data_IF_912989467870
#
_entry.id   IF_912989467870
#
_cell.length_a   1.000
_cell.length_b   1.000
_cell.length_c   1.000
_cell.angle_alpha   90.00
_cell.angle_beta   90.00
_cell.angle_gamma   90.00
#
_symmetry.space_group_name_H-M   'P 1'
#
loop_
_entity.id
_entity.type
_entity.pdbx_description
1 polymer ?
#
# COMPACT_ATOMS: atom_id res chain seq x y z
N UNK A 1 -7.64 -2.56 2.60
CA UNK A 1 -7.34 -4.09 3.08
C UNK A 1 -7.10 -4.40 4.46
N UNK A 2 -7.66 -4.96 5.08
CA UNK A 2 -7.66 -5.35 6.49
C UNK A 2 -9.03 -6.39 6.92
N UNK A 3 -10.30 -7.21 6.07
CA UNK A 3 -11.02 -7.50 6.55
C UNK A 3 -10.84 -8.86 7.32
N UNK A 4 -10.23 -9.63 6.72
CA UNK A 4 -9.84 -10.89 7.13
C UNK A 4 -8.29 -11.02 8.11
N UNK A 5 -7.62 -10.34 8.32
CA UNK A 5 -6.80 -10.21 9.69
C UNK A 5 -7.65 -9.33 10.76
N UNK A 6 -8.26 -8.44 10.33
CA UNK A 6 -9.48 -7.53 11.48
C UNK A 6 -10.13 -8.61 11.86
N UNK A 7 -11.04 -9.76 10.94
CA UNK A 7 -11.79 -10.74 11.40
C UNK A 7 -11.09 -11.64 12.62
N UNK A 8 -10.29 -11.89 11.72
CA UNK A 8 -9.11 -13.01 13.31
C UNK A 8 -8.62 -12.24 14.56
N UNK A 9 -8.43 -11.41 14.18
CA UNK A 9 -7.90 -10.26 15.68
C UNK A 9 -9.20 -10.10 16.26
N UNK A 10 -10.45 -9.86 15.99
CA UNK A 10 -12.31 -9.72 16.78
C UNK A 10 -11.99 -11.25 17.24
N UNK A 11 -11.72 -12.13 16.21
CA UNK A 11 -12.33 -13.78 17.03
C UNK A 11 -11.40 -14.04 18.04
N UNK A 12 -9.96 -13.32 18.22
CA UNK A 12 -9.05 -13.89 19.17
C UNK A 12 -9.61 -12.34 20.43
N UNK A 13 -9.65 -11.35 19.78
CA UNK A 13 -10.71 -11.19 21.05
C UNK A 13 -11.56 -11.43 21.89
N UNK A 14 -12.57 -11.77 21.32
CA UNK A 14 -13.49 -12.43 21.46
C UNK A 14 -13.46 -13.61 22.68
N UNK A 15 -12.70 -14.25 22.22
CA UNK A 15 -12.45 -15.56 22.64
C UNK A 15 -11.31 -15.11 24.10
N UNK A 16 -10.29 -14.19 23.94
CA UNK A 16 -9.70 -13.83 25.36
C UNK A 16 -10.87 -13.09 26.42
N UNK A 17 -11.90 -12.47 25.51
CA UNK A 17 -12.92 -12.25 26.67
C UNK A 17 -13.46 -13.25 27.40
N UNK A 18 -13.90 -14.24 26.76
CA UNK A 18 -14.55 -15.15 27.14
C UNK A 18 -13.66 -16.19 28.00
N UNK A 19 -12.62 -16.42 28.00
CA UNK A 19 -11.69 -16.88 28.82
C UNK A 19 -11.62 -16.16 30.03
N UNK A 20 -11.50 -14.98 30.07
CA UNK A 20 -11.48 -13.88 31.49
C UNK A 20 -12.86 -14.06 32.14
N UNK A 21 -13.98 -13.93 31.75
CA UNK A 21 -15.36 -14.09 32.22
C UNK A 21 -15.07 -15.71 32.67
N UNK A 22 -15.12 -16.57 32.38
CA UNK A 22 -14.29 -17.89 32.59
C UNK A 22 -13.58 -18.17 33.35
N UNK A 23 -12.51 -17.78 33.37
CA UNK A 23 -11.81 -17.59 34.84
C UNK A 23 -12.49 -16.88 36.30
N UNK A 24 -13.18 -15.73 35.80
CA UNK A 24 -13.80 -15.10 36.73
C UNK A 24 -15.38 -16.39 37.18
N UNK A 25 -16.11 -17.30 36.66
CA UNK A 25 -16.82 -18.04 36.98
C UNK A 25 -16.32 -19.18 37.74
N UNK A 26 -15.07 -19.78 36.97
CA UNK A 26 -13.93 -20.80 38.12
C UNK A 26 -13.96 -19.91 39.51
N UNK A 27 -13.41 -18.47 39.61
CA UNK A 27 -13.06 -18.43 41.14
C UNK A 27 -14.23 -18.09 41.76
N UNK A 28 -15.53 -18.30 41.70
CA UNK A 28 -16.96 -17.92 41.99
C UNK A 28 -17.08 -18.96 42.32
N UNK A 29 -16.99 -20.49 41.77
CA UNK A 29 -17.38 -21.50 42.30
C UNK A 29 -15.66 -21.83 43.24
N UNK A 30 -15.05 -21.92 42.98
CA UNK A 30 -13.67 -21.87 44.07
C UNK A 30 -14.49 -21.36 45.53
N UNK A 31 -14.65 -20.08 45.79
CA UNK A 31 -15.05 -19.37 47.00
C UNK A 31 -16.57 -20.26 47.69
N UNK A 32 -17.66 -20.36 46.67
CA UNK A 32 -18.73 -21.23 46.38
C UNK A 32 -18.37 -22.45 47.31
N UNK A 33 -16.91 -23.34 47.22
CA UNK A 33 -16.67 -24.79 47.16
C UNK A 33 -17.93 -25.65 45.89
N UNK A 34 -17.90 -25.20 45.29
CA UNK A 34 -19.12 -25.99 44.40
C UNK A 34 -18.25 -26.63 43.69
N UNK A 35 -17.59 -28.02 43.58
CA UNK A 35 -16.76 -28.63 42.82
C UNK A 35 -17.33 -29.11 41.63
N UNK A 36 -18.29 -28.93 41.46
CA UNK A 36 -19.11 -29.66 39.66
C UNK A 36 -18.76 -28.50 39.00
N UNK A 37 -19.22 -27.25 39.11
CA UNK A 37 -19.41 -26.23 38.66
C UNK A 37 -17.67 -25.68 38.40
N UNK A 38 -16.92 -25.91 39.49
CA UNK A 38 -15.46 -25.78 39.14
C UNK A 38 -14.84 -26.99 37.93
N UNK A 39 -15.47 -28.24 38.23
CA UNK A 39 -15.05 -29.10 37.30
C UNK A 39 -15.48 -28.35 35.67
N UNK A 40 -16.41 -28.29 35.40
CA UNK A 40 -17.23 -27.76 34.55
C UNK A 40 -16.98 -26.55 33.64
N UNK A 41 -16.55 -25.48 34.58
CA UNK A 41 -15.63 -24.43 34.22
C UNK A 41 -14.15 -24.59 33.72
N UNK A 42 -13.19 -25.45 34.36
CA UNK A 42 -12.54 -25.81 34.03
C UNK A 42 -12.03 -26.63 32.67
N UNK A 43 -13.19 -27.34 31.73
CA UNK A 43 -12.96 -28.05 31.03
C UNK A 43 -13.79 -26.97 30.04
N UNK A 44 -14.41 -25.70 30.31
CA UNK A 44 -14.64 -25.02 29.25
C UNK A 44 -13.87 -24.00 29.02
N UNK A 45 -12.92 -24.07 30.04
CA UNK A 45 -11.47 -23.14 30.15
C UNK A 45 -10.65 -23.53 28.91
N UNK A 46 -10.16 -25.08 29.47
CA UNK A 46 -9.50 -26.11 28.26
C UNK A 46 -9.52 -25.84 26.98
N UNK A 47 -11.49 -26.03 26.28
CA UNK A 47 -12.01 -25.91 25.52
C UNK A 47 -11.50 -24.09 24.74
N UNK A 48 -11.71 -23.55 25.31
CA UNK A 48 -11.41 -21.99 24.94
C UNK A 48 -9.96 -21.42 24.47
N UNK A 49 -8.92 -22.23 25.24
CA UNK A 49 -7.62 -22.63 24.91
C UNK A 49 -7.16 -22.80 23.86
N UNK A 50 -7.86 -24.07 23.39
CA UNK A 50 -7.92 -24.49 22.33
C UNK A 50 -8.10 -23.71 21.25
N UNK A 51 -9.59 -23.25 21.28
CA UNK A 51 -10.06 -22.52 20.26
C UNK A 51 -8.70 -21.34 20.15
N UNK A 52 -8.57 -20.40 20.65
CA UNK A 52 -7.48 -19.72 20.89
C UNK A 52 -6.31 -19.82 19.96
N UNK A 53 -6.04 -20.89 20.30
CA UNK A 53 -4.10 -21.48 20.00
C UNK A 53 -4.97 -21.91 18.45
N UNK A 54 -5.95 -22.09 18.00
CA UNK A 54 -6.66 -22.13 16.92
C UNK A 54 -6.95 -21.02 15.77
N UNK A 55 -7.54 -19.76 16.83
CA UNK A 55 -7.94 -18.69 15.94
C UNK A 55 -6.45 -18.40 15.89
N UNK A 56 -5.04 -18.19 16.63
CA UNK A 56 -4.07 -17.51 16.62
C UNK A 56 -2.82 -18.37 15.34
N UNK A 57 -3.41 -19.30 15.26
CA UNK A 57 -2.67 -20.14 14.17
C UNK A 57 -3.66 -19.92 12.55
N UNK A 58 -4.78 -19.26 12.62
CA UNK A 58 -5.47 -19.12 11.44
C UNK A 58 -4.85 -17.37 11.17
N UNK A 59 -4.92 -16.52 12.26
CA UNK A 59 -4.26 -15.13 11.93
C UNK A 59 -3.01 -15.07 11.41
N UNK A 60 -2.13 -15.86 11.86
CA UNK A 60 -0.92 -15.98 11.29
C UNK A 60 -0.72 -16.46 10.19
N UNK A 61 -1.43 -17.70 9.93
CA UNK A 61 -1.82 -17.87 8.28
C UNK A 61 -2.09 -17.08 6.92
N UNK A 62 -3.15 -16.17 8.10
CA UNK A 62 -3.65 -15.18 6.85
C UNK A 62 -2.93 -13.84 6.77
N UNK A 63 -1.56 -13.92 7.80
CA UNK A 63 -0.66 -12.67 7.90
C UNK A 63 0.27 -12.87 6.74
N UNK A 64 0.52 -13.96 6.49
CA UNK A 64 1.96 -15.05 5.62
C UNK A 64 1.04 -14.45 4.17
N UNK A 65 -0.08 -15.32 4.30
CA UNK A 65 -0.66 -15.08 2.85
C UNK A 65 -0.70 -13.41 2.16
N UNK A 66 -1.47 -12.91 3.48
CA UNK A 66 -1.71 -11.38 2.81
C UNK A 66 0.10 -10.61 2.57
N UNK A 67 1.30 -11.05 3.31
CA UNK A 67 2.39 -10.46 2.59
C UNK A 67 2.55 -11.02 1.49
N UNK A 68 2.43 -12.33 0.97
CA UNK A 68 2.96 -12.79 -0.11
C UNK A 68 2.69 -11.76 -1.14
N UNK A 69 0.93 -12.18 -1.05
CA UNK A 69 -0.10 -10.75 -1.66
C UNK A 69 0.55 -9.87 -2.09
N UNK A 70 1.03 -9.40 -0.92
CA UNK A 70 1.39 -7.54 -1.40
C UNK A 70 2.73 -7.64 -1.77
N UNK A 71 3.57 -8.31 -1.81
CA UNK A 71 4.86 -8.76 -2.49
C UNK A 71 4.71 -8.96 -3.87
N UNK A 72 3.60 -10.03 -4.14
CA UNK A 72 3.70 -10.10 -5.56
C UNK A 72 2.76 -9.12 -6.30
N UNK A 73 2.09 -8.20 -5.51
CA UNK A 73 1.35 -6.90 -6.38
C UNK A 73 2.41 -5.56 -6.53
N UNK A 74 3.72 -5.49 -5.61
CA UNK A 74 4.38 -4.52 -5.79
C UNK A 74 5.67 -5.65 -6.98
N UNK A 75 5.78 -6.52 -7.24
CA UNK A 75 6.16 -6.99 -7.92
C UNK A 75 5.70 -6.61 -9.14
N UNK A 76 4.61 -7.48 -9.42
CA UNK A 76 3.51 -7.47 -10.90
C UNK A 76 3.46 -5.73 -11.12
N UNK A 77 3.35 -4.41 -10.27
CA UNK A 77 3.17 -3.32 -10.24
C UNK A 77 4.83 -2.65 -11.22
N UNK A 78 5.57 -3.05 -10.02
CA UNK A 78 7.57 -2.53 -10.54
C UNK A 78 7.04 -3.23 -11.99
N UNK A 79 7.15 -4.03 -12.55
CA UNK A 79 7.25 -4.27 -13.82
C UNK A 79 6.66 -4.05 -14.67
N UNK A 80 5.40 -3.65 -14.33
CA UNK A 80 4.46 -2.93 -15.62
C UNK A 80 5.58 -1.35 -15.53
N UNK A 81 5.64 -1.07 -14.46
CA UNK A 81 6.34 0.31 -14.29
C UNK A 81 7.13 0.70 -14.91
N UNK A 82 8.23 -0.20 -14.86
CA UNK A 82 9.31 -0.63 -15.89
C UNK A 82 9.01 -0.58 -16.91
N UNK A 83 8.57 -1.65 -17.41
CA UNK A 83 7.93 -1.58 -19.26
C UNK A 83 7.19 -0.45 -19.62
N UNK A 84 6.62 0.36 -19.05
CA UNK A 84 5.80 1.59 -19.60
C UNK A 84 6.95 2.87 -19.76
N UNK A 85 8.29 2.85 -18.31
CA UNK A 85 9.24 3.95 -18.29
C UNK A 85 9.80 3.69 -19.70
N UNK A 86 10.25 2.46 -19.86
CA UNK A 86 11.30 2.24 -21.12
C UNK A 86 10.56 2.46 -22.61
N UNK A 87 9.41 1.92 -22.70
CA UNK A 87 8.41 2.21 -23.58
C UNK A 87 8.59 3.75 -23.84
N UNK A 88 8.27 4.78 -23.29
CA UNK A 88 8.63 5.83 -22.76
C UNK A 88 10.06 6.84 -23.39
N UNK A 89 10.98 5.90 -22.95
CA UNK A 89 12.70 6.14 -23.22
C UNK A 89 12.66 5.61 -24.69
N UNK A 90 11.93 4.93 -25.37
CA UNK A 90 12.03 4.34 -26.70
C UNK A 90 11.61 5.58 -27.71
N UNK A 91 9.99 6.14 -27.26
CA UNK A 91 9.35 6.95 -27.90
C UNK A 91 10.22 8.09 -27.48
N UNK A 92 11.13 8.52 -27.14
CA UNK A 92 11.92 9.85 -27.22
C UNK A 92 13.34 9.57 -27.65
N UNK A 93 13.53 8.50 -27.65
CA UNK A 93 14.67 8.20 -28.38
C UNK A 93 14.77 7.76 -30.29
N UNK A 94 13.34 7.20 -30.49
CA UNK A 94 13.29 6.81 -31.74
C UNK A 94 13.42 7.62 -32.92
N UNK A 95 12.91 9.16 -32.77
CA UNK A 95 13.18 10.04 -33.71
C UNK A 95 14.80 10.60 -33.92
N UNK A 96 15.55 9.82 -32.87
CA UNK A 96 17.42 10.03 -33.67
C UNK A 96 17.47 8.73 -34.10
N UNK A 97 17.25 7.73 -34.37
CA UNK A 97 17.43 6.55 -35.00
C UNK A 97 17.94 5.62 -33.86
N UNK A 98 17.46 6.21 -32.79
CA UNK A 98 18.58 4.94 -31.57
C UNK A 98 17.99 3.53 -31.78
N UNK A 99 18.45 2.41 -31.56
CA UNK A 99 17.70 0.86 -31.52
C UNK A 99 17.10 1.10 -30.01
N UNK A 100 16.07 0.60 -29.57
CA UNK A 100 14.82 0.47 -28.73
C UNK A 100 15.82 -0.48 -27.54
N UNK A 101 16.13 0.28 -26.53
CA UNK A 101 16.42 -0.14 -25.16
C UNK A 101 15.26 -1.54 -25.06
N UNK A 102 15.82 -2.46 -24.59
CA UNK A 102 15.64 -3.59 -23.65
C UNK A 102 14.52 -3.66 -22.83
N UNK A 103 13.47 -4.53 -23.04
CA UNK A 103 12.82 -4.48 -21.37
C UNK A 103 13.69 -5.98 -20.68
N UNK A 104 14.28 -4.84 -19.70
CA UNK A 104 14.83 -6.06 -18.39
C UNK A 104 16.11 -5.00 -18.46
N UNK A 105 16.12 -4.11 -18.51
CA UNK A 105 17.52 -3.07 -18.13
C UNK A 105 17.15 -3.24 -16.53
N UNK A 106 18.41 -3.33 -15.75
CA UNK A 106 18.18 -3.13 -14.22
C UNK A 106 18.17 -1.82 -13.90
N UNK A 107 18.14 -0.71 -14.41
CA UNK A 107 18.21 0.33 -13.34
C UNK A 107 16.88 0.81 -13.39
N UNK A 108 16.00 0.56 -14.56
CA UNK A 108 14.49 0.54 -14.38
C UNK A 108 14.08 0.06 -13.52
N UNK A 109 14.24 -1.70 -13.75
CA UNK A 109 13.67 -2.22 -12.59
C UNK A 109 13.85 -2.21 -11.29
N UNK A 110 14.74 -1.60 -11.13
CA UNK A 110 15.13 -0.63 -9.56
C UNK A 110 14.06 0.05 -8.76
N UNK A 111 13.91 1.15 -10.27
CA UNK A 111 13.60 2.62 -9.73
C UNK A 111 11.98 1.61 -9.95
N UNK A 112 11.80 1.20 -11.12
CA UNK A 112 10.22 0.94 -11.32
C UNK A 112 9.37 0.38 -9.62
N UNK A 113 10.74 -1.14 -8.97
CA UNK A 113 10.58 -1.33 -7.54
C UNK A 113 10.38 -0.57 -6.33
N UNK A 114 10.87 0.19 -6.59
CA UNK A 114 11.16 1.54 -5.60
C UNK A 114 10.08 2.44 -5.58
N UNK A 115 9.13 2.71 -6.61
CA UNK A 115 8.11 3.79 -7.10
C UNK A 115 6.74 2.42 -6.47
N UNK A 116 7.01 1.20 -6.83
CA UNK A 116 5.88 0.48 -6.55
C UNK A 116 5.80 0.17 -4.98
N UNK A 117 6.54 0.16 -4.78
CA UNK A 117 6.87 0.03 -3.30
C UNK A 117 6.27 0.84 -2.20
N UNK A 118 6.57 2.26 -2.46
CA UNK A 118 6.61 3.46 -2.02
C UNK A 118 5.05 3.88 -2.24
N UNK A 119 4.00 3.90 -3.86
CA UNK A 119 2.89 3.45 -3.82
C UNK A 119 2.24 2.51 -2.78
N UNK A 120 2.55 1.69 -2.90
CA UNK A 120 1.91 0.35 -1.87
C UNK A 120 1.97 0.80 -0.60
N UNK A 121 2.80 1.50 -0.03
CA UNK A 121 2.88 2.10 1.74
C UNK A 121 1.94 3.56 1.59
N UNK A 122 1.69 4.41 0.85
CA UNK A 122 0.78 5.55 0.50
C UNK A 122 -0.60 4.78 0.64
N UNK A 123 -0.87 3.75 -0.08
CA UNK A 123 -2.01 3.28 -0.36
C UNK A 123 -2.76 2.64 0.79
N UNK A 124 -1.21 1.93 1.86
CA UNK A 124 -1.77 1.15 3.18
C UNK A 124 -2.37 2.14 3.98
N UNK A 125 -1.55 3.46 3.95
CA UNK A 125 -1.92 4.37 4.77
C UNK A 125 -3.29 5.36 4.63
N UNK A 126 -3.20 5.28 3.19
CA UNK A 126 -4.49 5.87 3.15
C UNK A 126 -5.75 4.80 3.23
N UNK A 127 -5.87 3.75 3.02
CA UNK A 127 -6.96 2.89 3.33
C UNK A 127 -7.18 2.94 5.26
N UNK A 128 -6.02 3.00 6.22
CA UNK A 128 -6.36 3.25 7.42
C UNK A 128 -7.21 4.45 7.39
N UNK A 129 -6.64 5.70 6.90
CA UNK A 129 -7.20 7.14 6.77
C UNK A 129 -8.80 6.29 6.82
N UNK A 130 -8.95 5.98 5.29
CA UNK A 130 -10.41 5.54 5.02
C UNK A 130 -11.39 5.02 6.08
N UNK A 131 -10.61 3.81 6.61
CA UNK A 131 -11.06 2.75 7.26
C UNK A 131 -11.49 3.50 8.67
N UNK A 132 -11.02 4.49 9.62
CA UNK A 132 -11.18 5.30 10.88
C UNK A 132 -12.10 6.79 10.36
N UNK A 133 -11.77 6.61 8.99
CA UNK A 133 -13.19 8.12 8.34
C UNK A 133 -14.44 7.38 8.51
N UNK A 134 -14.59 5.92 7.86
CA UNK A 134 -15.89 5.43 7.95
C UNK A 134 -16.68 5.10 9.37
N UNK A 135 -15.35 4.58 10.21
CA UNK A 135 -15.57 3.84 11.33
C UNK A 135 -16.36 5.11 12.50
N UNK A 136 -15.33 6.57 12.22
CA UNK A 136 -16.42 7.72 12.83
C UNK A 136 -17.63 8.22 12.14
N UNK A 137 -17.65 8.17 10.58
CA UNK A 137 -19.18 8.86 10.06
C UNK A 137 -20.33 7.69 10.35
N UNK A 138 -19.54 6.34 10.71
CA UNK A 138 -20.95 5.14 11.11
C UNK A 138 -21.61 5.71 13.19
N UNK A 139 -20.50 5.85 13.25
CA UNK A 139 -20.62 6.72 14.96
C UNK A 139 -21.33 7.88 14.85
N UNK A 140 -21.01 8.57 14.17
CA UNK A 140 -21.82 9.96 14.06
C UNK A 140 -23.16 9.80 13.60
N UNK A 141 -23.44 9.30 12.83
CA UNK A 141 -24.87 8.49 11.84
C UNK A 141 -25.46 7.96 12.87
N UNK A 142 -25.02 7.30 13.83
CA UNK A 142 -25.81 6.48 15.05
C UNK A 142 -26.12 7.26 15.80
N UNK A 143 -25.43 8.08 16.18
CA UNK A 143 -25.61 9.19 17.17
C UNK A 143 -26.55 9.87 16.35
N UNK A 144 -26.87 10.53 15.42
CA UNK A 144 -27.81 11.41 15.10
C UNK A 144 -29.49 10.60 14.67
N UNK A 145 -29.40 9.17 14.63
CA UNK A 145 -30.26 8.38 14.60
C UNK A 145 -30.83 8.33 15.96
N UNK A 146 -30.07 8.09 17.58
CA UNK A 146 -30.59 7.78 18.54
C UNK A 146 -30.94 8.86 18.48
N UNK A 147 -30.68 10.36 18.50
CA UNK A 147 -30.52 11.19 19.06
C UNK A 147 -32.24 12.01 18.60
N UNK A 148 -32.09 11.81 17.08
CA UNK A 148 -33.98 11.86 16.51
C UNK A 148 -35.14 10.56 16.78
N UNK A 149 -34.85 9.69 17.53
CA UNK A 149 -35.40 9.01 18.37
C UNK A 149 -35.68 9.85 19.79
N UNK A 150 -34.25 10.45 20.16
CA UNK A 150 -34.84 10.42 21.23
C UNK A 150 -36.05 11.86 21.77
N UNK A 151 -35.59 12.79 20.99
CA UNK A 151 -36.37 13.56 20.71
C UNK A 151 -37.20 13.65 20.24
N UNK A 152 -38.01 12.74 19.42
CA UNK A 152 -39.35 12.10 19.47
C UNK A 152 -40.47 11.51 20.23
N UNK A 153 -39.26 10.65 21.15
CA UNK A 153 -39.86 10.48 23.11
C UNK A 153 -40.36 11.76 23.50
N UNK A 154 -39.38 12.94 23.40
CA UNK A 154 -39.32 13.87 24.45
C UNK A 154 -40.52 15.05 23.49
N UNK A 155 -40.56 15.16 22.43
CA UNK A 155 -42.06 15.83 21.67
C UNK A 155 -43.17 14.66 22.01
N UNK A 156 -43.40 13.75 22.08
CA UNK A 156 -44.66 12.53 22.76
C UNK A 156 -45.12 13.22 23.76
N UNK A 157 -44.27 13.00 24.74
CA UNK A 157 -44.05 13.64 26.44
C UNK A 157 -44.92 14.90 26.75
N UNK A 158 -43.89 15.98 25.51
CA UNK A 158 -44.43 17.32 25.57
C UNK A 158 -45.89 17.36 25.21
N UNK A 159 -46.20 16.56 24.07
CA UNK A 159 -47.79 16.60 23.31
C UNK A 159 -48.86 15.80 24.60
N UNK A 160 -48.50 15.18 25.43
CA UNK A 160 -49.28 14.19 26.39
C UNK A 160 -49.72 13.17 26.12
N UNK A 161 -48.71 12.17 24.78
CA UNK A 161 -48.94 11.27 24.13
C UNK A 161 -47.97 10.47 24.91
N UNK A 162 -47.80 10.58 26.03
CA UNK A 162 -46.65 9.47 26.90
C UNK A 162 -47.01 7.85 26.75
N UNK A 163 -46.25 7.21 26.08
CA UNK A 163 -46.20 5.57 26.33
C UNK A 163 -45.80 5.06 27.25
N UNK A 164 -46.34 3.98 27.91
CA UNK A 164 -45.90 3.19 28.70
C UNK A 164 -44.56 2.02 28.42
N UNK A 165 -43.16 2.85 29.33
CA UNK A 165 -41.79 2.28 28.69
C UNK A 165 -40.75 3.27 28.08
N UNK A 166 -41.91 4.69 28.07
CA UNK A 166 -40.81 5.49 26.80
C UNK A 166 -40.21 6.20 27.78
N UNK A 167 -40.02 6.30 29.24
CA UNK A 167 -38.78 6.36 30.23
C UNK A 167 -37.76 5.75 30.21
N UNK A 168 -37.84 4.47 29.99
CA UNK A 168 -36.94 3.18 30.18
C UNK A 168 -36.24 3.52 28.70
N UNK A 169 -36.81 3.79 27.55
CA UNK A 169 -36.28 4.01 26.46
C UNK A 169 -35.07 4.86 26.23
N UNK A 170 -36.22 6.24 26.84
CA UNK A 170 -35.32 7.29 26.87
C UNK A 170 -33.92 7.13 27.27
N UNK A 171 -34.01 6.77 28.57
CA UNK A 171 -32.52 6.45 29.20
C UNK A 171 -31.89 5.67 28.68
N UNK A 172 -32.41 4.50 27.91
CA UNK A 172 -31.37 3.59 27.78
C UNK A 172 -30.21 3.90 26.07
N UNK A 173 -31.83 5.36 25.24
CA UNK A 173 -31.29 5.86 24.32
C UNK A 173 -30.17 7.08 24.63
N UNK A 174 -30.38 7.59 25.82
CA UNK A 174 -29.39 8.52 26.60
C UNK A 174 -27.55 7.59 26.83
N UNK A 175 -28.00 6.80 27.38
CA UNK A 175 -27.05 5.87 27.88
C UNK A 175 -26.14 5.84 26.38
N UNK A 176 -26.59 4.94 25.08
CA UNK A 176 -26.35 4.36 24.52
C UNK A 176 -25.86 5.83 23.60
N UNK A 177 -26.32 6.96 23.47
CA UNK A 177 -25.66 8.55 23.22
C UNK A 177 -24.23 8.27 23.59
N UNK A 178 -24.37 8.85 25.02
CA UNK A 178 -23.10 9.32 25.58
C UNK A 178 -22.32 8.12 25.29
N UNK A 179 -22.44 6.73 25.61
CA UNK A 179 -21.36 6.03 25.12
C UNK A 179 -20.72 5.78 23.80
N UNK A 180 -21.21 5.74 22.45
CA UNK A 180 -20.93 6.16 21.42
C UNK A 180 -20.48 8.02 21.30
N UNK A 181 -20.85 8.68 22.15
CA UNK A 181 -20.06 9.87 21.56
C UNK A 181 -18.25 10.11 22.59
N UNK A 182 -18.62 9.26 24.04
CA UNK A 182 -17.30 9.10 24.03
C UNK A 182 -15.89 8.31 23.32
N UNK A 183 -16.72 7.51 21.88
CA UNK A 183 -16.08 7.01 21.04
C UNK A 183 -15.56 8.50 20.38
N UNK A 184 -16.36 9.16 19.63
CA UNK A 184 -16.16 10.13 18.69
C UNK A 184 -14.48 10.52 18.59
N UNK A 185 -14.04 10.99 20.47
CA UNK A 185 -13.01 11.54 20.78
C UNK A 185 -11.76 10.40 20.16
N UNK A 186 -11.19 9.69 20.72
CA UNK A 186 -10.48 8.96 20.16
C UNK A 186 -11.01 8.21 18.95
N UNK A 187 -11.48 8.30 18.38
CA UNK A 187 -11.62 8.04 16.11
C UNK A 187 -11.00 9.40 15.99
N UNK A 188 -11.75 10.54 16.29
CA UNK A 188 -11.03 11.85 15.77
C UNK A 188 -9.58 11.52 15.85
N UNK A 189 -8.81 11.26 17.36
CA UNK A 189 -7.46 11.29 17.65
C UNK A 189 -6.81 10.38 16.30
N UNK A 190 -7.84 8.98 16.64
CA UNK A 190 -6.52 8.21 15.70
C UNK A 190 -6.72 8.66 14.28
N UNK A 191 -7.61 9.28 13.84
CA UNK A 191 -7.82 10.01 12.19
C UNK A 191 -7.11 10.74 11.87
N UNK A 192 -6.79 11.76 13.01
CA UNK A 192 -5.91 12.58 13.26
C UNK A 192 -4.37 12.75 13.42
N UNK A 193 -3.93 10.80 13.74
CA UNK A 193 -2.96 10.51 13.85
C UNK A 193 -2.07 10.25 12.56
N UNK A 194 -2.78 10.03 11.48
CA UNK A 194 -2.23 9.42 10.08
C UNK A 194 -1.84 10.43 9.82
N UNK A 195 -0.80 10.63 9.67
CA UNK A 195 -0.15 11.53 8.98
C UNK A 195 0.33 10.32 7.56
N UNK A 196 0.29 10.91 6.82
CA UNK A 196 0.38 10.65 5.18
C UNK A 196 1.03 11.70 4.61
N UNK A 197 1.85 12.66 5.50
CA UNK A 197 3.09 13.68 4.26
C UNK A 197 4.19 13.28 3.84
N UNK A 198 5.06 12.17 4.97
CA UNK A 198 5.94 11.52 4.60
C UNK A 198 5.96 10.45 3.43
N UNK A 199 4.76 9.64 3.19
CA UNK A 199 4.82 8.89 1.74
C UNK A 199 4.56 9.40 0.92
N UNK A 200 3.55 10.70 0.80
CA UNK A 200 3.13 11.46 -0.01
C UNK A 200 4.81 12.13 -0.88
N UNK A 201 5.59 12.13 0.54
CA UNK A 201 6.82 13.42 0.04
C UNK A 201 8.04 12.00 -1.15
N UNK A 202 7.52 10.91 -0.15
CA UNK A 202 8.73 9.74 -0.84
C UNK A 202 8.39 9.40 -1.88
N UNK A 203 7.07 9.21 -2.19
CA UNK A 203 6.42 8.62 -3.46
C UNK A 203 6.89 9.70 -4.55
N UNK A 204 6.57 11.30 -4.11
CA UNK A 204 6.82 12.46 -5.45
C UNK A 204 8.80 12.63 -5.30
N UNK A 205 9.94 11.79 -4.67
CA UNK A 205 11.06 11.97 -4.79
C UNK A 205 11.37 10.99 -5.89
N UNK A 206 10.41 9.60 -5.53
CA UNK A 206 10.79 8.58 -6.22
C UNK A 206 10.09 8.75 -7.70
N UNK A 207 8.78 9.14 -8.20
CA UNK A 207 8.60 9.82 -9.79
C UNK A 207 9.73 10.77 -10.05
N UNK A 208 10.16 11.71 -9.37
CA UNK A 208 11.15 12.21 -9.90
C UNK A 208 12.74 12.12 -10.24
N UNK A 209 12.78 10.71 -9.50
CA UNK A 209 13.87 9.95 -9.54
C UNK A 209 13.82 9.15 -10.80
N UNK A 210 12.71 8.58 -11.03
CA UNK A 210 12.37 8.27 -12.13
C UNK A 210 12.73 8.97 -13.46
N UNK A 211 11.38 9.87 -13.44
CA UNK A 211 11.44 10.90 -14.51
C UNK A 211 13.12 11.19 -14.65
N UNK A 212 13.95 11.66 -14.27
CA UNK A 212 15.37 11.56 -14.30
C UNK A 212 16.04 10.57 -14.54
N UNK A 213 15.64 9.61 -14.33
CA UNK A 213 16.23 8.36 -14.92
C UNK A 213 15.42 8.21 -16.43
N UNK A 214 14.67 8.91 -16.78
CA UNK A 214 14.02 8.22 -18.59
C UNK A 214 14.93 9.37 -19.22
N UNK A 215 15.34 11.04 -18.29
CA UNK A 215 16.27 11.50 -19.21
C UNK A 215 17.47 11.45 -19.71
N UNK A 216 17.70 10.84 -18.42
CA UNK A 216 19.70 10.82 -18.61
C UNK A 216 20.16 9.32 -19.67
N UNK A 217 19.07 8.20 -19.20
CA UNK A 217 18.85 6.79 -20.28
C UNK A 217 18.83 7.59 -21.78
N UNK A 218 17.82 8.36 -22.32
CA UNK A 218 17.45 8.80 -23.31
C UNK A 218 18.87 9.62 -24.18
N UNK A 219 18.96 10.38 -23.54
CA UNK A 219 20.58 11.78 -23.19
C UNK A 219 22.08 10.54 -23.97
N UNK A 220 22.14 9.30 -22.76
CA UNK A 220 23.20 8.58 -22.92
C UNK A 220 23.36 7.72 -23.96
N UNK A 221 21.94 7.33 -24.58
CA UNK A 221 21.58 6.17 -25.73
C UNK A 221 21.68 7.57 -27.18
N UNK A 222 21.21 8.61 -27.41
CA UNK A 222 21.81 9.58 -28.46
C UNK A 222 22.77 9.66 -28.84
N UNK A 223 23.51 10.20 -27.15
CA UNK A 223 25.26 10.48 -27.05
C UNK A 223 25.63 9.40 -27.87
N UNK A 224 25.16 8.09 -27.47
CA UNK A 224 26.37 6.72 -28.00
C UNK A 224 26.06 6.87 -29.40
N UNK A 225 24.92 6.58 -29.79
CA UNK A 225 24.93 6.59 -31.16
C UNK A 225 25.40 7.93 -31.86
N UNK A 226 25.63 9.38 -31.46
CA UNK A 226 26.46 9.98 -32.30
C UNK A 226 28.08 9.66 -32.47
N UNK A 227 28.53 9.29 -30.91
CA UNK A 227 29.80 8.81 -31.33
C UNK A 227 30.05 7.75 -31.81
N UNK A 228 29.33 7.04 -32.27
CA UNK A 228 29.14 5.70 -33.19
C UNK A 228 29.35 6.29 -34.85
N UNK A 229 28.79 7.61 -35.17
CA UNK A 229 28.51 7.85 -35.85
C UNK A 229 29.60 8.88 -36.84
N UNK A 230 30.40 9.62 -35.35
CA UNK A 230 31.98 10.23 -35.55
C UNK A 230 32.69 9.03 -35.89
N UNK A 231 32.92 8.37 -35.14
CA UNK A 231 33.83 7.10 -35.27
C UNK A 231 33.71 6.35 -36.86
N UNK A 232 32.46 6.13 -37.34
CA UNK A 232 32.39 5.89 -38.48
C UNK A 232 32.70 6.73 -39.43
N UNK A 233 32.13 8.53 -39.63
CA UNK A 233 32.55 9.47 -40.32
C UNK A 233 34.13 9.16 -40.36
N UNK A 234 35.12 9.75 -39.55
CA UNK A 234 36.39 9.72 -39.08
C UNK A 234 37.04 8.72 -39.87
N UNK A 235 36.67 7.26 -39.83
CA UNK A 235 37.29 6.24 -39.92
C UNK A 235 36.90 6.50 -41.77
N UNK A 236 35.95 6.51 -42.25
CA UNK A 236 35.76 6.87 -43.57
C UNK A 236 36.31 7.70 -44.50
N UNK A 237 37.14 9.11 -43.58
CA UNK A 237 37.53 10.28 -43.80
C UNK A 237 39.06 9.43 -44.09
N UNK A 238 39.52 9.03 -42.98
CA UNK A 238 40.84 7.99 -43.17
C UNK A 238 41.22 7.34 -44.08
N UNK A 239 40.32 6.57 -44.37
CA UNK A 239 40.02 5.85 -46.01
C UNK A 239 40.35 6.29 -47.15
N UNK A 240 39.09 7.76 -47.60
CA UNK A 240 39.24 8.29 -48.44
C UNK A 240 41.17 9.14 -48.77
N UNK A 241 41.45 9.32 -47.64
CA UNK A 241 42.57 10.10 -47.53
C UNK A 241 43.94 8.72 -47.94
N UNK A 242 43.97 7.44 -47.57
CA UNK A 242 44.61 6.87 -47.91
C UNK A 242 44.70 6.27 -49.08
N UNK A 243 43.16 5.98 -49.92
CA UNK A 243 42.75 6.39 -51.49
C UNK A 243 43.67 7.19 -52.32
N UNK A 244 43.31 8.30 -51.55
CA UNK A 244 44.09 9.60 -52.51
C UNK A 244 45.45 9.79 -52.75
N UNK A 245 46.21 9.28 -51.87
CA UNK A 245 47.85 9.26 -51.42
C UNK A 245 47.86 8.00 -52.20
N UNK A 246 47.29 6.90 -52.29
CA UNK A 246 47.99 5.89 -52.74
C UNK A 246 47.72 5.90 -54.70
N UNK A 247 46.74 7.04 -55.13
CA UNK A 247 46.02 7.14 -56.55
C UNK A 247 47.47 8.74 -56.83
N UNK A 248 47.85 9.18 -55.82
CA UNK A 248 48.89 10.26 -56.05
C UNK A 248 49.73 9.80 -57.44
N UNK A 249 50.51 10.77 -58.24
CA UNK A 249 50.96 10.16 -59.64
C UNK A 249 52.42 10.65 -58.96
N UNK A 250 53.05 9.05 -58.98
CA UNK A 250 54.21 9.09 -58.87
C UNK A 250 55.10 10.11 -59.71
N UNK A 251 55.99 11.51 -58.96
CA UNK A 251 56.30 12.21 -59.72
C UNK A 251 58.05 11.61 -59.60
N UNK A 252 57.92 10.49 -60.45
CA UNK A 252 59.17 10.04 -60.60
C UNK A 252 59.19 9.00 -62.52
N UNK A 253 58.08 9.73 -63.47
CA UNK A 253 59.00 9.88 -64.85
C UNK A 253 59.09 11.48 -64.91
N UNK A 254 60.38 11.37 -65.06
CA UNK A 254 61.25 12.42 -65.82
C UNK A 254 61.27 12.05 -67.39
N UNK A 255 60.49 12.47 -68.06
CA UNK A 255 60.77 12.31 -69.97
C UNK A 255 62.09 12.43 -70.22
N UNK A 256 63.35 12.56 -69.55
CA UNK A 256 64.38 12.32 -69.97
C UNK A 256 64.86 11.12 -70.22
N UNK A 257 64.31 9.84 -70.46
CA UNK A 257 64.71 8.63 -70.44
C UNK A 257 64.10 8.09 -71.75
N UNK A 258 63.74 9.19 -72.63
CA UNK A 258 63.63 8.47 -74.02
C UNK A 258 64.44 9.77 -75.06
N UNK A 259 65.30 9.84 -74.82
CA UNK A 259 66.42 11.14 -75.89
C UNK A 259 67.87 9.96 -75.65
#
# INVERSE_FOLDING_TARGET
MNSVAAAHQRTIDAITGKITETVGRVNAAIIANDAKAQASHKRTLASLHDDLKEAQRHAEAASIEQVEADRAAVEADGVAIAEQTIARVNDIIAPYGVAPISVGDDRFGAAAHALSLARQKLAHVMDKVEVAGNKLDEVESKISELNAKRDAITAARLAGADQKGSADEFVALSADIVSLSSMLEPLRNTLSSVDSSNERTWVAKIEQEVKALVSTVAVDAVQAKVRDAEQALLAAVRGAYAVGVAQQPTRGSSVLAHY
#
